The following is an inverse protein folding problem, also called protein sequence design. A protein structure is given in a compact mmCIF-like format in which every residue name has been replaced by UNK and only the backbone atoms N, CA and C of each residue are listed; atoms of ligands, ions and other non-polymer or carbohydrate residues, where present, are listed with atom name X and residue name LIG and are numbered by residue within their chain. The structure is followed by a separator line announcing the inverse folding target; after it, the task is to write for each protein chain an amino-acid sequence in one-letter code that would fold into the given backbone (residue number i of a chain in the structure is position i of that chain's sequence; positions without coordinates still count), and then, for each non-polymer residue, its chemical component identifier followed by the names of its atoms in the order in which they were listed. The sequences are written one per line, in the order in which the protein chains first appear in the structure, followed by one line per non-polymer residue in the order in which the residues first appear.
data_IF_182544605265
#
_entry.id   IF_182544605265
#
_cell.length_a   1.000
_cell.length_b   1.000
_cell.length_c   1.000
_cell.angle_alpha   90.00
_cell.angle_beta   90.00
_cell.angle_gamma   90.00
#
_symmetry.space_group_name_H-M   'P 1'
#
loop_
_entity.id
_entity.type
_entity.pdbx_description
1 polymer ?
#
# COMPACT_ATOMS: atom_id res chain seq x y z
N UNK A 1 -23.83 14.57 -81.85
CA UNK A 1 -23.41 12.94 -81.39
C UNK A 1 -22.01 14.11 -80.66
N UNK A 2 -21.28 14.87 -80.96
CA UNK A 2 -20.02 14.62 -79.73
C UNK A 2 -20.08 16.01 -78.69
N UNK A 3 -21.30 16.39 -78.27
CA UNK A 3 -21.94 17.02 -77.07
C UNK A 3 -22.52 15.56 -75.98
N UNK A 4 -22.94 14.62 -76.78
CA UNK A 4 -23.75 13.48 -76.15
C UNK A 4 -22.72 12.85 -75.49
N UNK A 5 -21.48 12.39 -76.35
CA UNK A 5 -20.42 11.78 -76.40
C UNK A 5 -19.81 12.17 -74.77
N UNK A 6 -19.69 13.20 -74.49
CA UNK A 6 -19.50 14.25 -73.27
C UNK A 6 -19.79 13.75 -72.20
N UNK A 7 -21.55 14.25 -72.69
CA UNK A 7 -21.85 14.07 -71.26
C UNK A 7 -22.32 12.39 -70.96
N UNK A 8 -22.45 11.62 -71.83
CA UNK A 8 -22.24 10.14 -71.52
C UNK A 8 -20.72 9.78 -70.25
N UNK A 9 -19.71 10.33 -70.76
CA UNK A 9 -18.44 9.84 -70.27
C UNK A 9 -18.53 10.78 -68.80
N UNK A 10 -18.72 11.82 -68.71
CA UNK A 10 -18.58 12.90 -67.46
C UNK A 10 -20.17 11.90 -66.39
N UNK A 11 -20.75 10.97 -66.88
CA UNK A 11 -21.82 10.40 -66.31
C UNK A 11 -21.18 8.58 -65.86
N UNK A 12 -20.51 8.48 -66.48
CA UNK A 12 -19.87 6.82 -66.57
C UNK A 12 -19.56 6.53 -65.48
N UNK A 13 -19.15 6.92 -64.49
CA UNK A 13 -18.66 6.92 -63.23
C UNK A 13 -20.02 6.71 -62.10
N UNK A 14 -21.15 7.79 -62.27
CA UNK A 14 -22.18 7.68 -61.50
C UNK A 14 -23.00 6.35 -62.08
N UNK A 15 -22.95 6.35 -63.33
CA UNK A 15 -23.75 5.05 -64.11
C UNK A 15 -23.19 4.00 -63.28
N UNK A 16 -21.92 3.34 -63.24
CA UNK A 16 -21.38 2.44 -62.48
C UNK A 16 -21.51 2.13 -61.36
N UNK A 17 -21.58 3.53 -60.71
CA UNK A 17 -22.36 3.23 -59.19
C UNK A 17 -23.59 3.13 -58.82
N UNK A 18 -24.57 3.21 -60.05
CA UNK A 18 -25.93 2.92 -60.12
C UNK A 18 -26.36 4.09 -59.17
N UNK A 19 -25.82 5.34 -59.54
CA UNK A 19 -25.98 6.52 -59.10
C UNK A 19 -27.08 7.61 -59.73
N UNK A 20 -27.39 7.24 -60.75
CA UNK A 20 -28.18 7.61 -62.02
C UNK A 20 -30.04 7.93 -62.18
N UNK A 21 -30.77 8.33 -61.76
CA UNK A 21 -31.95 8.49 -62.30
C UNK A 21 -32.28 7.08 -63.69
N UNK A 22 -33.78 6.75 -63.43
CA UNK A 22 -33.86 5.40 -64.62
C UNK A 22 -33.61 6.00 -65.82
N UNK A 23 -34.36 7.28 -66.63
CA UNK A 23 -34.12 8.03 -67.34
C UNK A 23 -33.27 7.89 -67.86
N UNK A 24 -32.20 9.02 -67.09
CA UNK A 24 -30.38 8.63 -67.78
C UNK A 24 -29.73 7.83 -67.75
N UNK A 25 -30.43 6.14 -66.95
CA UNK A 25 -29.72 4.92 -67.43
C UNK A 25 -30.18 4.75 -68.41
N UNK A 26 -31.11 4.68 -69.23
CA UNK A 26 -31.70 4.36 -70.15
C UNK A 26 -31.04 5.00 -71.50
N UNK A 27 -30.65 6.22 -71.10
CA UNK A 27 -29.94 6.98 -72.64
C UNK A 27 -28.63 6.81 -72.40
N UNK A 28 -28.08 6.57 -71.56
CA UNK A 28 -26.39 6.04 -71.15
C UNK A 28 -26.22 4.35 -71.97
N UNK A 29 -27.62 3.64 -71.33
CA UNK A 29 -27.51 2.57 -72.39
C UNK A 29 -27.77 2.33 -74.09
N UNK A 30 -28.59 3.23 -73.92
CA UNK A 30 -28.78 3.10 -75.59
C UNK A 30 -27.56 4.19 -76.33
N UNK A 31 -26.57 5.03 -75.76
CA UNK A 31 -25.42 5.42 -76.48
C UNK A 31 -24.63 4.17 -76.23
N UNK A 32 -24.11 3.55 -75.36
CA UNK A 32 -23.39 2.77 -75.19
C UNK A 32 -23.02 1.63 -76.04
N UNK A 33 -24.41 1.59 -77.15
CA UNK A 33 -24.83 0.22 -77.65
C UNK A 33 -24.71 0.95 -79.19
N UNK A 34 -24.95 2.04 -79.49
CA UNK A 34 -24.25 2.93 -80.75
C UNK A 34 -23.07 3.68 -80.74
N UNK A 35 -21.95 3.70 -80.01
CA UNK A 35 -21.10 4.53 -79.62
C UNK A 35 -19.90 3.82 -79.08
N UNK A 36 -19.22 3.21 -80.19
CA UNK A 36 -17.46 1.77 -79.64
C UNK A 36 -17.10 2.96 -79.06
N UNK A 37 -17.04 4.23 -78.56
CA UNK A 37 -15.68 4.86 -77.89
C UNK A 37 -15.99 5.13 -76.57
N UNK A 38 -17.54 5.19 -76.03
CA UNK A 38 -17.82 5.22 -74.75
C UNK A 38 -17.98 3.97 -74.29
N UNK A 39 -18.10 2.74 -75.15
CA UNK A 39 -18.47 1.40 -74.75
C UNK A 39 -17.15 0.93 -74.51
N UNK A 40 -15.93 1.15 -74.78
CA UNK A 40 -14.55 1.12 -74.52
C UNK A 40 -14.03 1.67 -73.61
N UNK A 41 -14.58 3.14 -72.60
CA UNK A 41 -14.41 3.49 -71.81
C UNK A 41 -14.88 3.39 -70.45
N UNK A 42 -16.37 2.72 -70.77
CA UNK A 42 -17.15 2.04 -69.77
C UNK A 42 -16.49 0.84 -69.09
N UNK A 43 -15.55 -0.17 -70.22
CA UNK A 43 -15.63 -1.46 -70.14
C UNK A 43 -14.49 -0.99 -69.17
N UNK A 44 -13.17 0.12 -69.67
CA UNK A 44 -12.08 0.59 -68.95
C UNK A 44 -12.36 0.59 -67.16
N UNK A 45 -13.32 1.77 -67.21
CA UNK A 45 -13.69 2.12 -65.67
C UNK A 45 -14.27 0.80 -65.19
N UNK A 46 -15.09 0.19 -65.71
CA UNK A 46 -15.62 -1.03 -65.14
C UNK A 46 -14.64 -2.15 -64.75
N UNK A 47 -13.52 -2.32 -65.38
CA UNK A 47 -12.29 -2.87 -65.01
C UNK A 47 -11.26 -2.69 -63.78
N UNK A 48 -10.93 -1.23 -63.82
CA UNK A 48 -10.76 -0.40 -62.81
C UNK A 48 -11.18 -0.43 -61.62
N UNK A 49 -12.67 -0.49 -61.67
CA UNK A 49 -13.51 -0.87 -60.11
C UNK A 49 -13.14 -2.25 -59.62
N UNK A 50 -13.31 -3.56 -60.56
CA UNK A 50 -12.72 -4.41 -60.13
C UNK A 50 -11.21 -4.65 -59.26
N UNK A 51 -10.43 -3.77 -59.73
CA UNK A 51 -9.23 -3.81 -59.10
C UNK A 51 -9.26 -3.22 -57.61
N UNK A 52 -10.47 -2.05 -57.36
CA UNK A 52 -10.33 -1.30 -56.29
C UNK A 52 -11.12 -2.40 -55.61
N UNK A 53 -11.99 -3.22 -55.59
CA UNK A 53 -12.79 -3.89 -54.69
C UNK A 53 -12.06 -5.16 -54.31
N UNK A 54 -11.03 -5.86 -54.91
CA UNK A 54 -10.15 -6.75 -54.93
C UNK A 54 -8.96 -5.63 -53.34
N UNK A 55 -8.41 -4.62 -53.93
CA UNK A 55 -7.50 -3.99 -52.78
C UNK A 55 -8.44 -3.73 -51.44
N UNK A 56 -9.85 -3.51 -51.33
CA UNK A 56 -10.62 -2.96 -50.71
C UNK A 56 -10.46 -4.67 -49.58
N UNK A 57 -10.91 -5.70 -50.41
CA UNK A 57 -10.45 -6.83 -49.39
C UNK A 57 -9.33 -7.69 -49.22
N UNK A 58 -8.01 -7.56 -49.68
CA UNK A 58 -6.83 -7.50 -49.18
C UNK A 58 -6.56 -6.72 -48.36
N UNK A 59 -7.03 -5.53 -48.13
CA UNK A 59 -6.72 -4.73 -46.78
C UNK A 59 -7.50 -5.50 -45.89
N UNK A 60 -9.14 -5.21 -45.83
CA UNK A 60 -9.52 -6.52 -44.94
C UNK A 60 -9.28 -7.09 -43.90
N UNK A 61 -8.32 -8.29 -45.05
CA UNK A 61 -7.73 -9.51 -44.53
C UNK A 61 -6.70 -9.08 -43.43
N UNK A 62 -5.80 -8.31 -44.15
CA UNK A 62 -4.58 -7.52 -43.26
C UNK A 62 -4.54 -7.28 -42.56
N UNK A 63 -6.04 -6.22 -41.79
CA UNK A 63 -6.10 -5.61 -40.82
C UNK A 63 -7.64 -6.71 -39.77
N UNK A 64 -7.77 -7.89 -40.17
CA UNK A 64 -7.84 -8.79 -39.47
C UNK A 64 -6.94 -9.87 -38.77
N UNK A 65 -5.68 -9.16 -39.48
CA UNK A 65 -4.57 -10.15 -39.07
C UNK A 65 -3.49 -9.20 -38.25
N UNK A 66 -3.62 -8.37 -38.92
CA UNK A 66 -3.01 -6.87 -37.49
C UNK A 66 -3.67 -7.20 -36.19
N UNK A 67 -4.89 -6.96 -36.35
CA UNK A 67 -5.94 -7.29 -35.11
C UNK A 67 -5.88 -8.22 -34.74
N UNK A 68 -5.67 -9.30 -34.73
CA UNK A 68 -5.65 -11.02 -33.95
C UNK A 68 -3.96 -10.67 -33.84
N UNK A 69 -3.16 -10.14 -34.28
CA UNK A 69 -1.59 -10.12 -33.71
C UNK A 69 -1.39 -9.32 -33.13
N UNK A 70 -2.48 -8.06 -32.28
CA UNK A 70 -2.23 -7.04 -31.65
C UNK A 70 -3.14 -7.60 -30.18
N UNK A 71 -4.34 -8.64 -30.61
CA UNK A 71 -5.03 -8.98 -29.18
C UNK A 71 -4.26 -9.76 -28.57
N UNK A 72 -3.34 -10.41 -29.62
CA UNK A 72 -2.47 -11.92 -28.89
C UNK A 72 -1.10 -11.22 -28.30
N UNK A 73 -0.55 -9.84 -28.62
CA UNK A 73 0.72 -9.26 -28.34
C UNK A 73 -0.43 -8.68 -26.80
N UNK A 74 -1.11 -8.06 -26.84
CA UNK A 74 -1.90 -7.66 -25.79
C UNK A 74 -2.33 -8.37 -24.74
N UNK A 75 -2.73 -9.26 -24.38
CA UNK A 75 -2.76 -10.94 -23.65
C UNK A 75 -1.70 -11.14 -23.01
N UNK A 76 -0.35 -10.83 -24.00
CA UNK A 76 0.76 -11.47 -23.29
C UNK A 76 1.51 -10.15 -22.52
N UNK A 77 1.50 -9.04 -23.27
CA UNK A 77 1.93 -8.01 -22.37
C UNK A 77 0.68 -8.07 -21.29
N UNK A 78 -0.24 -8.29 -20.70
CA UNK A 78 -1.39 -8.04 -19.89
C UNK A 78 -0.64 -9.20 -18.66
N UNK A 79 -0.27 -10.58 -19.39
CA UNK A 79 0.01 -11.32 -18.69
C UNK A 79 1.07 -10.78 -17.81
N UNK A 80 2.24 -10.09 -18.05
CA UNK A 80 3.91 -10.01 -17.58
C UNK A 80 3.22 -8.58 -16.66
N UNK A 81 2.17 -7.63 -17.11
CA UNK A 81 1.90 -6.57 -16.32
C UNK A 81 0.86 -6.65 -14.95
N UNK A 82 0.18 -8.18 -14.75
CA UNK A 82 -0.22 -8.29 -14.01
C UNK A 82 0.70 -9.70 -13.06
N UNK A 83 1.70 -9.84 -13.19
CA UNK A 83 2.56 -11.07 -12.68
C UNK A 83 3.65 -9.55 -11.61
N UNK A 84 3.60 -8.72 -12.76
CA UNK A 84 4.32 -7.59 -11.91
C UNK A 84 3.54 -6.41 -10.96
N UNK A 85 2.41 -6.29 -11.32
CA UNK A 85 1.76 -6.00 -10.10
C UNK A 85 1.01 -6.78 -8.99
N UNK A 86 1.31 -7.83 -9.17
CA UNK A 86 1.33 -8.84 -8.22
C UNK A 86 2.66 -8.87 -6.91
N UNK A 87 3.83 -8.84 -7.83
CA UNK A 87 4.97 -8.50 -7.09
C UNK A 87 4.93 -7.38 -6.39
N UNK A 88 4.70 -5.90 -7.11
CA UNK A 88 4.55 -5.03 -6.24
C UNK A 88 3.49 -5.01 -5.08
N UNK A 89 2.43 -5.59 -5.27
CA UNK A 89 1.05 -5.89 -4.56
C UNK A 89 1.68 -6.64 -2.93
N UNK A 90 2.60 -7.74 -3.41
CA UNK A 90 2.94 -8.94 -2.54
C UNK A 90 4.41 -7.76 -1.50
N UNK A 91 5.06 -7.02 -2.63
CA UNK A 91 6.06 -6.56 -1.92
C UNK A 91 5.49 -5.45 -0.51
N UNK A 92 4.05 -4.72 -0.99
CA UNK A 92 3.46 -3.69 -0.12
C UNK A 92 3.14 -4.79 0.71
N UNK A 93 2.41 -5.54 0.62
CA UNK A 93 2.07 -6.44 2.04
C UNK A 93 2.91 -6.62 2.80
N UNK A 94 4.18 -6.94 2.08
CA UNK A 94 5.04 -7.74 2.94
C UNK A 94 5.98 -6.27 3.77
N UNK A 95 5.66 -5.09 3.51
CA UNK A 95 6.06 -3.29 4.19
C UNK A 95 5.22 -3.65 5.12
N UNK A 96 3.80 -3.51 4.83
CA UNK A 96 2.83 -3.18 5.83
C UNK A 96 3.04 -4.24 6.72
N UNK A 97 2.89 -5.56 6.83
CA UNK A 97 3.44 -6.37 7.77
C UNK A 97 4.67 -5.94 8.52
N UNK A 98 5.65 -5.81 7.79
CA UNK A 98 6.97 -5.18 9.00
C UNK A 98 6.56 -3.67 9.64
N UNK A 99 5.67 -3.23 9.17
CA UNK A 99 5.80 -1.90 9.83
C UNK A 99 4.73 -2.08 10.87
N UNK A 100 3.74 -3.15 10.92
CA UNK A 100 2.96 -3.26 11.72
C UNK A 100 3.64 -3.93 13.01
N UNK A 101 4.52 -5.08 12.72
CA UNK A 101 5.67 -5.58 13.57
C UNK A 101 6.30 -4.29 14.30
N UNK A 102 6.87 -3.63 13.52
CA UNK A 102 8.16 -2.62 13.46
C UNK A 102 7.94 -1.51 12.94
N UNK A 103 7.03 -0.22 13.66
CA UNK A 103 6.34 0.91 13.37
C UNK A 103 8.06 1.86 13.19
N UNK A 104 7.81 2.56 12.02
CA UNK A 104 8.88 3.65 11.62
C UNK A 104 9.66 4.39 12.79
N UNK A 105 9.00 4.89 13.91
CA UNK A 105 8.66 5.64 14.83
C UNK A 105 10.09 4.72 15.78
N UNK A 106 9.57 3.60 15.81
CA UNK A 106 10.29 2.09 16.82
C UNK A 106 12.39 2.10 15.88
N UNK A 107 11.62 2.29 14.83
CA UNK A 107 12.89 2.04 13.95
C UNK A 107 13.97 3.53 14.33
N UNK A 108 13.33 4.51 14.37
CA UNK A 108 13.55 5.89 14.64
C UNK A 108 14.52 6.36 15.49
N UNK A 109 13.23 5.86 16.92
CA UNK A 109 14.29 5.59 18.26
C UNK A 109 15.23 4.38 18.48
N UNK A 110 15.27 3.21 18.01
CA UNK A 110 16.25 2.56 18.35
C UNK A 110 17.37 3.19 17.69
N UNK A 111 17.29 3.28 16.33
CA UNK A 111 18.45 4.13 15.88
C UNK A 111 18.94 5.17 17.06
N UNK A 112 18.50 6.30 17.06
CA UNK A 112 18.67 7.22 18.39
C UNK A 112 19.02 6.73 19.57
N UNK A 113 18.90 5.69 20.18
CA UNK A 113 19.40 4.96 20.93
C UNK A 113 20.41 4.15 20.64
N UNK A 114 21.25 3.91 19.69
CA UNK A 114 22.26 3.06 19.22
C UNK A 114 23.50 4.40 18.97
N UNK A 115 22.96 5.32 18.38
CA UNK A 115 23.76 6.37 18.50
C UNK A 115 23.85 7.22 19.14
N UNK A 116 23.22 7.29 20.91
CA UNK A 116 23.33 7.94 21.93
C UNK A 116 24.46 7.06 22.88
N UNK A 117 25.09 5.77 22.30
CA UNK A 117 25.87 4.59 23.50
C UNK A 117 24.81 4.76 24.67
N UNK A 118 23.70 4.89 24.99
CA UNK A 118 23.26 4.82 26.25
C UNK A 118 23.02 3.19 26.68
N UNK A 119 22.85 2.48 25.18
CA UNK A 119 22.79 1.08 25.39
C UNK A 119 23.40 0.20 24.72
N UNK A 120 24.33 -1.28 24.99
CA UNK A 120 24.88 -2.03 24.17
C UNK A 120 24.26 -2.52 23.16
N UNK A 121 25.08 -2.66 22.24
CA UNK A 121 24.35 -3.59 21.12
C UNK A 121 23.59 -4.68 21.17
N UNK A 122 23.81 -5.54 22.24
CA UNK A 122 22.93 -6.92 22.40
C UNK A 122 21.33 -6.53 23.26
N UNK A 123 21.68 -4.88 24.03
CA UNK A 123 20.63 -4.36 24.52
C UNK A 123 19.41 -3.87 23.48
N UNK A 124 19.90 -2.93 22.45
CA UNK A 124 19.36 -2.78 21.26
C UNK A 124 18.80 -4.34 20.47
N UNK A 125 19.59 -4.49 20.66
CA UNK A 125 19.04 -6.45 19.25
C UNK A 125 17.71 -6.78 19.98
N UNK A 126 17.87 -6.74 21.47
CA UNK A 126 16.96 -7.28 22.58
C UNK A 126 15.22 -6.41 22.03
N UNK A 127 15.25 -5.00 21.51
CA UNK A 127 14.41 -4.02 20.87
C UNK A 127 13.99 -4.37 19.52
N UNK A 128 14.64 -5.39 18.46
CA UNK A 128 14.28 -6.08 17.37
C UNK A 128 13.60 -7.35 17.73
N UNK A 129 13.91 -8.41 18.97
CA UNK A 129 13.15 -9.45 19.03
C UNK A 129 11.75 -9.70 18.87
N UNK A 130 11.37 -10.56 17.81
CA UNK A 130 9.76 -10.85 17.86
C UNK A 130 9.70 -11.78 19.31
N UNK A 131 9.30 -11.59 20.37
CA UNK A 131 9.16 -12.56 21.26
C UNK A 131 8.04 -13.69 21.17
N UNK A 132 7.71 -14.74 21.39
CA UNK A 132 6.51 -15.73 22.16
C UNK A 132 5.36 -15.34 21.92
N UNK A 133 4.25 -15.91 21.78
CA UNK A 133 3.28 -15.44 21.45
C UNK A 133 3.10 -15.65 23.75
N UNK A 134 3.89 -17.28 23.57
CA UNK A 134 3.46 -17.18 25.14
C UNK A 134 4.20 -16.38 26.05
N UNK A 135 5.74 -15.75 25.97
CA UNK A 135 6.25 -14.37 26.37
C UNK A 135 5.36 -13.35 26.26
N UNK A 136 4.54 -13.05 25.32
CA UNK A 136 4.20 -11.47 25.16
C UNK A 136 3.20 -11.79 26.26
N UNK A 137 2.30 -13.08 26.46
CA UNK A 137 1.34 -12.92 27.04
C UNK A 137 1.31 -13.13 28.72
N UNK A 138 2.61 -13.50 28.65
CA UNK A 138 3.10 -13.61 30.49
C UNK A 138 3.73 -12.28 30.74
N UNK A 139 4.10 -11.82 29.70
CA UNK A 139 5.08 -9.99 29.92
C UNK A 139 3.67 -9.05 30.64
N UNK A 140 2.23 -9.84 29.52
CA UNK A 140 1.15 -8.83 29.96
C UNK A 140 0.70 -8.54 31.44
N UNK A 141 1.54 -9.46 32.46
CA UNK A 141 0.80 -9.65 33.98
C UNK A 141 1.54 -8.43 34.44
N UNK A 142 2.80 -8.25 34.20
CA UNK A 142 4.02 -7.69 34.49
C UNK A 142 3.76 -5.84 33.99
N UNK A 143 2.95 -5.99 32.47
CA UNK A 143 2.38 -4.81 32.18
C UNK A 143 1.39 -3.80 32.92
N UNK A 144 0.19 -4.71 33.34
CA UNK A 144 -0.69 -4.78 34.10
C UNK A 144 -0.24 -4.09 35.51
N UNK A 145 0.75 -4.27 36.02
CA UNK A 145 1.48 -4.17 37.45
C UNK A 145 1.77 -2.80 37.34
N UNK A 146 2.61 -2.31 36.10
CA UNK A 146 3.01 -1.15 35.47
C UNK A 146 1.98 -0.10 35.46
N UNK A 147 1.00 -0.52 34.74
CA UNK A 147 -0.15 0.62 33.93
C UNK A 147 -1.10 1.00 35.51
N UNK A 148 -1.22 0.16 36.22
CA UNK A 148 -1.70 0.52 37.71
C UNK A 148 -0.45 1.58 38.45
N UNK A 149 0.78 1.16 38.14
CA UNK A 149 1.68 2.07 38.91
C UNK A 149 1.73 3.76 38.47
N UNK A 150 1.52 3.14 36.78
CA UNK A 150 1.67 4.78 36.43
C UNK A 150 -0.21 5.55 36.81
N UNK A 151 -1.28 5.02 37.35
CA UNK A 151 -2.51 5.31 37.09
C UNK A 151 -2.43 5.46 39.28
N UNK A 152 -1.23 5.12 39.70
CA UNK A 152 -1.02 5.56 41.06
C UNK A 152 -0.83 7.12 41.80
N UNK A 153 -1.49 7.93 42.05
CA UNK A 153 -1.29 9.40 42.42
C UNK A 153 -1.95 9.40 43.38
N UNK A 154 -1.99 8.68 44.71
CA UNK A 154 -2.62 8.43 45.83
C UNK A 154 -1.94 8.13 47.13
N UNK A 155 -1.16 7.33 47.03
CA UNK A 155 -0.02 6.74 47.66
C UNK A 155 1.12 7.15 48.03
N UNK A 156 1.72 7.39 49.30
CA UNK A 156 3.15 7.62 49.73
C UNK A 156 4.33 6.76 48.67
N UNK A 157 5.52 7.48 48.23
CA UNK A 157 6.69 6.64 48.30
C UNK A 157 6.84 5.47 49.05
N UNK A 158 7.18 4.88 49.99
CA UNK A 158 7.18 3.71 50.63
C UNK A 158 5.58 2.98 50.51
N UNK A 159 4.05 3.10 50.34
CA UNK A 159 3.03 2.62 50.21
C UNK A 159 3.37 2.27 48.47
N UNK A 160 3.69 2.75 47.71
CA UNK A 160 4.24 2.26 46.18
C UNK A 160 5.54 1.14 46.02
N UNK A 161 6.47 1.61 46.61
CA UNK A 161 7.46 0.53 47.08
C UNK A 161 6.42 -0.68 47.30
N UNK A 162 6.34 -1.04 48.24
CA UNK A 162 5.60 -2.00 48.78
C UNK A 162 4.84 -3.21 47.99
N UNK A 163 3.89 -1.79 47.11
CA UNK A 163 2.91 -2.52 46.07
C UNK A 163 3.41 -2.81 44.83
N UNK A 164 4.23 -2.14 44.40
CA UNK A 164 4.76 -2.31 43.05
C UNK A 164 6.43 -2.71 42.68
N UNK A 165 7.20 -2.51 44.07
CA UNK A 165 8.60 -2.91 43.92
C UNK A 165 9.36 -1.61 42.97
N UNK A 166 9.82 -2.07 41.97
CA UNK A 166 10.83 -1.18 41.10
C UNK A 166 9.87 -0.17 40.16
N UNK A 167 8.85 -0.57 39.98
CA UNK A 167 7.75 -0.53 39.17
C UNK A 167 6.71 0.88 39.78
N UNK A 168 6.97 1.15 40.90
CA UNK A 168 6.47 2.00 41.91
C UNK A 168 7.38 3.61 41.26
N UNK A 169 8.50 3.66 40.62
CA UNK A 169 9.18 4.61 39.92
C UNK A 169 8.29 5.48 39.03
N UNK A 170 7.20 4.57 38.59
CA UNK A 170 5.80 4.98 37.53
C UNK A 170 4.65 5.98 38.36
N UNK A 171 4.92 5.24 39.46
CA UNK A 171 3.93 6.02 40.25
C UNK A 171 4.20 7.52 40.72
N UNK A 172 2.84 8.16 40.96
CA UNK A 172 3.20 9.57 41.15
C UNK A 172 3.05 9.50 42.75
N UNK A 173 4.53 9.84 43.77
CA UNK A 173 3.73 9.85 45.14
C UNK A 173 3.96 11.28 45.66
N UNK A 174 2.49 10.93 46.59
CA UNK A 174 2.29 12.29 47.50
C UNK A 174 3.22 12.94 48.11
N UNK A 175 4.56 12.65 48.36
CA UNK A 175 5.70 13.01 49.55
C UNK A 175 6.00 14.06 47.94
N UNK A 176 6.39 13.45 47.05
CA UNK A 176 7.40 14.81 46.50
C UNK A 176 6.52 15.59 45.30
N UNK A 177 5.40 15.29 45.13
CA UNK A 177 4.91 15.55 44.06
C UNK A 177 3.26 16.43 44.66
N UNK A 178 3.12 16.07 46.08
CA UNK A 178 1.48 16.48 46.68
C UNK A 178 0.88 16.02 46.09
N UNK A 179 -0.58 16.83 46.18
CA UNK A 179 -1.78 16.83 45.91
C UNK A 179 -2.05 16.79 44.04
N UNK A 180 -1.73 15.47 43.41
CA UNK A 180 -2.04 15.73 42.37
C UNK A 180 -3.10 15.14 41.67
N UNK A 181 -4.36 15.55 40.79
CA UNK A 181 -4.76 14.80 40.31
C UNK A 181 -5.01 13.88 39.69
N UNK A 182 -4.27 13.15 38.49
CA UNK A 182 -4.30 12.01 37.86
C UNK A 182 -3.09 12.53 36.82
N UNK A 183 -2.93 10.99 36.31
CA UNK A 183 -1.90 10.90 35.04
C UNK A 183 -2.23 10.35 34.18
N UNK A 184 -2.27 10.69 32.78
CA UNK A 184 -1.88 10.29 31.52
C UNK A 184 -0.90 9.69 30.84
N UNK A 185 -0.86 8.44 30.55
CA UNK A 185 -0.52 7.24 30.28
C UNK A 185 -0.19 6.76 28.85
N UNK A 186 0.59 6.31 28.18
CA UNK A 186 0.62 5.36 27.66
C UNK A 186 1.64 4.24 27.78
N UNK A 187 1.19 2.96 27.61
CA UNK A 187 2.81 1.89 27.73
C UNK A 187 2.69 0.77 27.23
N UNK A 188 3.28 0.76 25.74
CA UNK A 188 3.11 -0.23 24.90
C UNK A 188 4.76 -1.29 25.28
N UNK A 189 4.51 -2.58 24.64
CA UNK A 189 5.14 -3.33 25.03
C UNK A 189 5.88 -3.81 23.52
N UNK A 190 7.23 -3.71 23.46
CA UNK A 190 7.70 -4.19 22.29
C UNK A 190 8.27 -5.13 21.87
N UNK A 191 9.17 -5.71 23.05
CA UNK A 191 9.52 -7.06 22.58
C UNK A 191 9.48 -7.78 24.37
N UNK A 192 9.53 -9.07 23.90
CA UNK A 192 9.79 -9.53 25.58
C UNK A 192 10.83 -11.09 25.61
N UNK A 193 11.41 -11.68 26.20
CA UNK A 193 11.93 -12.63 26.60
C UNK A 193 11.66 -13.47 27.68
N UNK A 194 10.90 -14.27 28.05
CA UNK A 194 10.48 -14.76 29.19
C UNK A 194 11.37 -16.32 29.37
N UNK A 195 12.62 -16.42 29.66
CA UNK A 195 13.08 -18.23 30.18
C UNK A 195 12.24 -18.73 31.24
N UNK A 196 13.16 -19.86 31.75
CA UNK A 196 12.15 -20.27 32.81
C UNK A 196 12.49 -19.80 34.58
N UNK A 197 13.48 -18.39 34.51
CA UNK A 197 13.70 -18.05 35.69
C UNK A 197 13.87 -16.57 35.54
N UNK A 198 14.69 -16.14 34.85
CA UNK A 198 14.87 -14.67 34.09
C UNK A 198 14.25 -14.86 32.84
N UNK A 199 14.38 -13.28 32.61
CA UNK A 199 13.62 -12.95 31.12
C UNK A 199 13.94 -11.36 31.12
N UNK A 200 13.63 -10.67 30.22
CA UNK A 200 13.58 -9.18 30.07
C UNK A 200 12.79 -8.42 29.15
N UNK A 201 12.03 -7.40 29.19
CA UNK A 201 10.83 -6.76 28.75
C UNK A 201 11.27 -5.75 28.43
N UNK A 202 10.69 -5.06 27.13
CA UNK A 202 10.85 -3.54 26.71
C UNK A 202 9.74 -3.39 26.20
N UNK A 203 9.65 -1.84 27.14
CA UNK A 203 8.43 -1.01 26.69
C UNK A 203 8.62 0.11 26.46
N UNK A 204 7.91 0.60 26.23
CA UNK A 204 7.68 2.33 25.74
C UNK A 204 6.68 2.48 25.81
N UNK A 205 6.85 3.84 26.71
CA UNK A 205 6.07 4.31 27.45
C UNK A 205 5.73 5.99 27.25
N UNK A 206 4.61 7.10 28.10
CA UNK A 206 4.56 8.03 27.45
C UNK A 206 3.65 8.74 29.20
N UNK A 207 4.41 9.67 30.09
CA UNK A 207 3.21 9.73 30.93
C UNK A 207 3.81 11.06 31.54
N UNK A 208 2.12 11.84 31.17
CA UNK A 208 2.10 13.19 32.23
C UNK A 208 0.97 13.32 33.41
N UNK A 209 1.71 14.02 34.44
CA UNK A 209 0.79 14.26 35.64
C UNK A 209 0.02 15.56 35.73
N UNK A 210 -1.15 15.25 36.28
CA UNK A 210 -1.93 16.49 36.26
C UNK A 210 -2.22 17.19 37.38
N UNK A 211 -1.54 18.63 37.61
CA UNK A 211 -2.67 19.20 38.81
C UNK A 211 -4.18 19.28 38.69
N UNK A 212 -4.60 19.68 39.56
CA UNK A 212 -6.23 19.95 40.20
C UNK A 212 -6.77 21.20 39.37
N UNK A 213 -5.49 22.12 39.03
CA UNK A 213 -6.18 22.88 37.62
C UNK A 213 -5.78 22.38 36.61
N UNK A 214 -5.70 21.62 36.24
CA UNK A 214 -5.27 21.10 34.61
C UNK A 214 -3.67 21.36 34.26
N UNK A 215 -2.95 22.18 35.30
CA UNK A 215 -1.74 22.04 34.51
C UNK A 215 -0.52 21.10 34.71
N UNK A 216 0.28 20.64 33.90
CA UNK A 216 0.92 19.33 34.00
C UNK A 216 2.12 19.66 35.29
N UNK A 217 1.96 18.63 35.81
CA UNK A 217 2.89 18.83 37.37
C UNK A 217 4.20 18.17 36.56
N UNK A 218 4.47 17.13 35.91
CA UNK A 218 5.23 16.74 35.08
C UNK A 218 5.36 15.59 33.97
N UNK A 219 6.43 15.22 33.50
CA UNK A 219 6.09 14.01 32.48
C UNK A 219 7.07 13.73 31.95
N UNK A 220 7.07 12.46 30.87
CA UNK A 220 7.84 12.17 30.35
C UNK A 220 7.51 11.56 28.89
N UNK A 221 8.39 11.62 27.63
CA UNK A 221 7.72 11.26 26.72
C UNK A 221 8.19 10.35 25.74
N UNK A 222 7.57 9.31 24.92
CA UNK A 222 8.32 8.37 24.01
C UNK A 222 9.73 7.69 24.33
N UNK A 223 9.73 7.31 26.16
CA UNK A 223 10.50 6.90 26.83
C UNK A 223 10.88 5.44 26.18
N UNK A 224 12.06 4.78 25.86
CA UNK A 224 12.06 2.93 26.01
C UNK A 224 12.80 2.78 27.09
N UNK A 225 12.43 1.71 28.01
CA UNK A 225 12.70 1.14 28.92
C UNK A 225 13.14 -0.57 28.68
N UNK A 226 14.00 -0.72 28.96
CA UNK A 226 14.33 -2.26 29.41
C UNK A 226 14.20 -2.59 30.82
N UNK A 227 13.24 -3.48 30.74
CA UNK A 227 12.95 -4.67 32.51
C UNK A 227 13.96 -5.87 32.13
N UNK A 228 14.68 -6.02 33.12
CA UNK A 228 14.69 -7.30 33.34
C UNK A 228 14.30 -7.84 35.12
N UNK A 229 13.50 -8.91 34.13
CA UNK A 229 12.59 -9.82 35.10
C UNK A 229 13.14 -10.83 35.63
N UNK A 230 12.96 -11.56 37.07
CA UNK A 230 13.15 -12.52 37.47
C UNK A 230 11.73 -13.15 38.09
N UNK A 231 11.82 -14.51 38.11
CA UNK A 231 10.45 -14.92 38.86
C UNK A 231 11.39 -15.03 40.39
N UNK A 232 9.71 -14.27 40.90
CA UNK A 232 9.39 -14.56 42.71
C UNK A 232 9.58 -16.30 43.03
N UNK A 233 9.64 -16.61 44.45
CA UNK A 233 9.13 -17.48 44.99
C UNK A 233 7.61 -17.92 44.85
N UNK A 234 7.28 -17.47 44.61
CA UNK A 234 5.46 -17.74 43.97
C UNK A 234 5.20 -17.97 42.86
N UNK A 235 6.31 -18.05 41.67
CA UNK A 235 6.55 -18.20 40.92
C UNK A 235 5.87 -16.70 40.03
N UNK A 236 5.56 -15.78 39.98
CA UNK A 236 5.63 -14.60 39.47
C UNK A 236 6.59 -14.07 38.71
N UNK A 237 6.06 -13.00 38.28
CA UNK A 237 7.43 -11.97 37.23
C UNK A 237 7.26 -10.92 37.54
N UNK A 238 8.47 -10.60 38.62
CA UNK A 238 8.75 -9.09 39.27
C UNK A 238 10.16 -8.48 38.51
N UNK A 239 10.11 -7.20 38.46
CA UNK A 239 10.94 -6.54 37.58
C UNK A 239 12.29 -6.33 38.74
N UNK A 240 13.33 -6.48 38.76
CA UNK A 240 14.44 -6.58 39.28
C UNK A 240 15.85 -5.65 38.68
N UNK A 241 15.50 -5.19 37.77
CA UNK A 241 16.18 -4.00 37.17
C UNK A 241 15.23 -3.31 36.16
N UNK A 242 15.30 -1.87 35.99
CA UNK A 242 14.93 -1.12 34.68
C UNK A 242 16.17 -0.34 34.43
N UNK A 243 15.92 -0.02 32.84
CA UNK A 243 17.34 0.88 32.46
C UNK A 243 16.47 1.72 31.18
N UNK A 244 16.61 3.09 31.76
CA UNK A 244 15.88 3.97 31.07
C UNK A 244 16.96 5.28 30.37
N UNK A 245 16.95 5.88 29.35
CA UNK A 245 17.22 7.16 29.38
C UNK A 245 16.46 7.87 28.49
N UNK A 246 16.58 9.48 29.33
CA UNK A 246 15.42 10.00 28.92
C UNK A 246 16.50 10.90 27.23
#
# INVERSE_FOLDING_TARGET
MKNECSLVRDMLPLYLENMVSEETRAFIKEHLETCPECAAEYEALKSGTKVEKVGSELRSSLDAEVAKSMKATRKKFNKKAYRVAAVIAAAFIAVCVLLHFFPVYRIVDIGSMAMGNYYSSDQIAKAFYIGSASDRREAQAVLRLADQAFNDVQHTSAENEEKYGLLSRYATDTDSYGDTAFNEHSLELWSAHLGKNEGWIWVYYSSETFNHDGSIAHGSRNIPSLWRVERNDSGEWVVVQIREHP
#
